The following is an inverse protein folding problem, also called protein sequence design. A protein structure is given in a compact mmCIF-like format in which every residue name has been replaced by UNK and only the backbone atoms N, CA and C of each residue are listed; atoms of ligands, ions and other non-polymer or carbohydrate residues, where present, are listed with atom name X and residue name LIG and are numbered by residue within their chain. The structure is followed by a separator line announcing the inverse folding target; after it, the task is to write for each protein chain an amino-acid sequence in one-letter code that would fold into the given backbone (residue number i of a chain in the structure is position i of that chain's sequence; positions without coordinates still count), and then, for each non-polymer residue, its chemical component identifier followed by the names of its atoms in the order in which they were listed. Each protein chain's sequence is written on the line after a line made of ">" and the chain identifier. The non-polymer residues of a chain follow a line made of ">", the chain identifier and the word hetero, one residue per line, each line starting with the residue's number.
data_IF_559119128729
#
_entry.id   IF_559119128729
#
_cell.length_a   1.000
_cell.length_b   1.000
_cell.length_c   1.000
_cell.angle_alpha   90.00
_cell.angle_beta   90.00
_cell.angle_gamma   90.00
#
_symmetry.space_group_name_H-M   'P 1'
#
loop_
_entity.id
_entity.type
_entity.pdbx_description
1 polymer ?
#
# COMPACT_ATOMS: atom_id res chain seq x y z
N UNK A 1 -15.39 -18.40 -4.59
CA UNK A 1 -14.35 -17.69 -5.25
C UNK A 1 -13.45 -16.37 -4.44
N UNK A 2 -12.65 -16.84 -3.74
CA UNK A 2 -11.93 -15.47 -3.50
C UNK A 2 -11.31 -14.61 -4.12
N UNK A 3 -11.60 -13.11 -4.17
CA UNK A 3 -11.38 -12.03 -5.03
C UNK A 3 -10.17 -11.70 -5.05
N UNK A 4 -9.63 -10.84 -6.16
CA UNK A 4 -8.05 -10.14 -6.00
C UNK A 4 -8.80 -9.22 -5.71
N UNK A 5 -7.06 -8.42 -5.27
CA UNK A 5 -7.55 -6.70 -4.46
C UNK A 5 -7.78 -5.78 -5.46
N UNK A 6 -9.43 -5.36 -4.82
CA UNK A 6 -9.99 -4.19 -5.55
C UNK A 6 -9.45 -2.78 -5.34
N UNK A 7 -9.64 -1.80 -6.10
CA UNK A 7 -8.81 -0.30 -5.86
C UNK A 7 -9.37 -0.02 -4.45
N UNK A 8 -8.89 0.67 -3.70
CA UNK A 8 -8.84 1.07 -2.37
C UNK A 8 -8.69 2.67 -2.41
N UNK A 9 -10.01 3.41 -1.73
CA UNK A 9 -10.04 4.82 -1.13
C UNK A 9 -9.35 5.51 0.19
N UNK A 10 -9.33 6.48 -0.28
CA UNK A 10 -8.75 7.18 1.54
C UNK A 10 -9.56 8.27 1.64
N UNK A 11 -10.19 7.94 2.83
CA UNK A 11 -11.45 8.67 2.88
C UNK A 11 -11.13 9.68 4.20
N UNK A 12 -9.89 9.53 4.62
CA UNK A 12 -9.58 11.21 5.61
C UNK A 12 -9.76 12.46 4.75
N UNK A 13 -9.65 13.64 5.31
CA UNK A 13 -9.32 14.46 4.41
C UNK A 13 -7.98 14.70 4.68
N UNK A 14 -7.17 15.57 3.31
CA UNK A 14 -5.93 15.92 3.51
C UNK A 14 -6.16 17.61 4.00
N UNK A 15 -4.87 18.41 4.40
CA UNK A 15 -4.76 18.96 4.83
C UNK A 15 -3.52 20.18 3.49
N UNK A 16 -3.16 19.91 3.13
CA UNK A 16 -2.57 20.45 1.84
C UNK A 16 -2.87 19.61 0.74
N UNK A 17 -2.41 20.46 -0.79
CA UNK A 17 -2.68 19.96 -1.77
C UNK A 17 -1.22 20.57 -2.34
N UNK A 18 -0.67 19.74 -3.57
CA UNK A 18 0.14 20.64 -4.13
C UNK A 18 0.13 20.18 -6.09
N UNK A 19 1.20 21.70 -6.69
CA UNK A 19 1.41 21.00 -8.28
C UNK A 19 1.99 20.14 -8.49
N UNK A 20 3.15 19.70 -7.77
CA UNK A 20 4.21 18.95 -7.73
C UNK A 20 3.84 17.83 -8.83
N UNK A 21 4.88 17.06 -9.62
CA UNK A 21 4.65 16.26 -10.41
C UNK A 21 5.09 15.36 -9.61
N UNK A 22 4.57 13.98 -9.72
CA UNK A 22 5.15 12.80 -8.92
C UNK A 22 5.42 11.56 -9.85
N UNK A 23 5.99 10.39 -9.48
CA UNK A 23 6.21 9.27 -10.52
C UNK A 23 6.13 7.98 -8.74
N UNK A 24 5.40 7.18 -8.99
CA UNK A 24 5.24 5.68 -8.11
C UNK A 24 6.43 4.76 -8.78
N UNK A 25 7.04 4.29 -8.23
CA UNK A 25 8.00 2.88 -8.42
C UNK A 25 7.47 2.07 -7.53
N UNK A 26 7.28 0.92 -7.52
CA UNK A 26 7.08 -0.55 -6.86
C UNK A 26 7.49 -1.83 -7.16
N UNK A 27 8.43 -1.48 -6.23
CA UNK A 27 9.19 -2.96 -6.11
C UNK A 27 8.30 -4.08 -4.93
N UNK A 28 8.16 -4.94 -5.84
CA UNK A 28 6.98 -6.61 -5.58
C UNK A 28 8.73 -7.88 -4.56
N UNK A 29 8.02 -7.29 -3.05
CA UNK A 29 8.81 -8.75 -2.62
C UNK A 29 8.20 -10.04 -2.20
N UNK A 30 8.72 -10.79 -1.26
CA UNK A 30 8.26 -11.76 -0.64
C UNK A 30 7.06 -11.86 -0.48
N UNK A 31 6.34 -13.03 -1.14
CA UNK A 31 4.61 -13.79 -0.64
C UNK A 31 4.93 -14.84 0.10
N UNK A 32 4.29 -14.88 1.54
CA UNK A 32 4.53 -16.20 2.27
C UNK A 32 2.77 -16.54 2.68
N UNK A 33 2.78 -17.56 2.96
CA UNK A 33 1.89 -17.62 3.91
C UNK A 33 2.00 -18.92 4.85
N UNK A 34 1.71 -18.26 6.05
CA UNK A 34 1.96 -18.45 7.30
C UNK A 34 0.98 -19.98 7.52
N UNK A 35 1.26 -20.97 7.09
CA UNK A 35 0.36 -22.27 7.30
C UNK A 35 1.03 -23.36 8.20
N UNK A 36 0.29 -23.96 9.13
CA UNK A 36 0.92 -25.28 9.61
C UNK A 36 0.35 -26.30 9.42
N UNK A 37 -0.39 -26.43 7.94
CA UNK A 37 -1.48 -27.31 7.52
C UNK A 37 -0.72 -27.47 6.10
N UNK A 38 -0.58 -28.54 5.39
CA UNK A 38 0.23 -29.06 3.65
C UNK A 38 -0.98 -28.78 3.40
N UNK A 39 -1.79 -28.01 3.10
CA UNK A 39 -2.86 -27.71 2.05
C UNK A 39 -2.16 -26.70 0.87
N UNK A 40 -1.95 -27.62 -0.47
CA UNK A 40 -1.75 -26.58 -1.72
C UNK A 40 -2.00 -25.54 -1.47
N UNK A 41 -1.21 -24.09 -1.65
CA UNK A 41 -2.13 -22.88 -1.14
C UNK A 41 -2.56 -22.15 -2.05
N UNK A 42 -3.98 -21.74 -2.35
CA UNK A 42 -4.66 -21.18 -3.54
C UNK A 42 -4.37 -19.59 -3.78
N UNK A 43 -3.05 -19.27 -4.71
CA UNK A 43 -2.28 -18.66 -4.84
C UNK A 43 -3.09 -17.24 -4.71
N UNK A 44 -4.67 -16.47 -5.12
CA UNK A 44 -5.38 -15.75 -4.82
C UNK A 44 -5.64 -15.00 -3.45
N UNK A 45 -5.30 -16.16 -2.01
CA UNK A 45 -5.00 -15.95 -0.89
C UNK A 45 -4.39 -14.73 -0.35
N UNK A 46 -3.24 -14.98 -1.46
CA UNK A 46 -2.00 -14.13 -0.92
C UNK A 46 -2.15 -12.79 -1.31
N UNK A 47 -1.04 -11.81 -0.76
CA UNK A 47 -1.12 -10.19 -1.10
C UNK A 47 -0.12 -10.13 -2.13
N UNK A 48 -0.38 -10.82 -3.10
CA UNK A 48 0.34 -10.84 -4.56
C UNK A 48 1.21 -9.84 -5.16
N UNK A 49 1.44 -10.56 -6.65
CA UNK A 49 1.96 -9.34 -7.47
C UNK A 49 1.29 -8.20 -8.02
N UNK A 50 0.05 -8.56 -8.40
CA UNK A 50 -0.82 -7.91 -9.25
C UNK A 50 -1.92 -7.16 -7.87
N UNK A 51 -1.55 -7.90 -6.84
CA UNK A 51 -2.44 -6.94 -5.76
C UNK A 51 -1.58 -5.91 -4.78
N UNK A 52 -0.44 -5.84 -5.24
CA UNK A 52 1.03 -4.62 -5.04
C UNK A 52 0.51 -3.85 -6.23
N UNK A 53 0.36 -4.20 -7.22
CA UNK A 53 -0.02 -2.84 -8.64
C UNK A 53 -0.84 -2.55 -8.48
N UNK A 54 -2.35 -3.17 -7.99
CA UNK A 54 -3.58 -2.45 -7.77
C UNK A 54 -3.92 -1.67 -6.48
N UNK A 55 -2.60 -1.67 -5.61
CA UNK A 55 -2.77 -0.80 -4.53
C UNK A 55 -1.79 0.56 -5.18
N UNK A 56 -1.15 0.09 -6.12
CA UNK A 56 0.17 1.13 -6.17
C UNK A 56 -0.81 2.17 -7.22
N UNK A 57 -1.54 1.87 -8.34
CA UNK A 57 -2.66 1.95 -9.13
C UNK A 57 -3.89 3.09 -7.83
N UNK A 58 -4.52 2.67 -6.90
CA UNK A 58 -5.19 2.92 -5.85
C UNK A 58 -4.47 4.44 -5.19
N UNK A 59 -3.03 4.15 -4.91
CA UNK A 59 -2.15 5.26 -4.61
C UNK A 59 -2.05 6.47 -5.12
N UNK A 60 -1.71 6.37 -6.80
CA UNK A 60 -2.36 6.96 -7.77
C UNK A 60 -3.31 8.01 -7.95
N UNK A 61 -4.08 7.15 -7.94
CA UNK A 61 -5.74 7.65 -8.41
C UNK A 61 -6.00 8.56 -6.88
N UNK A 62 -5.71 8.11 -6.40
CA UNK A 62 -5.61 9.41 -4.60
C UNK A 62 -4.95 10.00 -4.24
N UNK A 63 -3.78 10.08 -4.88
CA UNK A 63 -2.92 10.97 -4.69
C UNK A 63 -3.60 12.41 -5.75
N UNK A 64 -4.20 11.98 -7.09
CA UNK A 64 -4.48 12.40 -7.65
C UNK A 64 -6.14 13.34 -7.52
N UNK A 65 -6.29 12.55 -7.17
CA UNK A 65 -8.46 12.64 -6.68
C UNK A 65 -8.25 14.04 -5.37
N UNK A 66 -7.10 13.70 -4.63
CA UNK A 66 -6.53 14.64 -3.59
C UNK A 66 -6.04 15.48 -3.42
N UNK A 67 -5.27 15.66 -4.86
CA UNK A 67 -4.66 17.07 -5.13
C UNK A 67 -2.99 17.05 -4.32
N UNK A 68 -2.90 16.05 -3.89
CA UNK A 68 -1.53 15.91 -2.91
C UNK A 68 -0.14 16.04 -4.01
N UNK A 69 -0.32 15.43 -4.72
CA UNK A 69 0.69 14.87 -6.06
C UNK A 69 0.17 14.87 -7.39
N UNK A 70 0.58 15.56 -8.46
CA UNK A 70 -0.35 15.09 -9.79
C UNK A 70 0.88 13.95 -10.60
N UNK A 71 0.37 12.48 -10.23
CA UNK A 71 0.94 11.66 -10.69
C UNK A 71 0.74 11.27 -12.18
N UNK A 72 1.93 10.99 -13.22
CA UNK A 72 1.60 10.77 -13.95
C UNK A 72 1.33 9.60 -14.55
N UNK A 73 2.79 8.36 -13.98
CA UNK A 73 2.93 7.26 -14.15
C UNK A 73 3.40 6.30 -13.08
N UNK A 74 3.06 5.13 -13.01
CA UNK A 74 4.14 4.24 -12.24
C UNK A 74 4.46 3.46 -13.33
N UNK A 75 6.22 3.18 -12.35
CA UNK A 75 7.29 2.63 -13.55
C UNK A 75 7.48 1.21 -12.45
N UNK A 76 7.66 0.58 -13.44
CA UNK A 76 8.69 -0.45 -12.58
C UNK A 76 10.12 -0.85 -13.49
N UNK A 77 10.54 0.45 -13.87
CA UNK A 77 11.71 0.88 -14.42
C UNK A 77 11.68 2.07 -14.18
N UNK A 78 13.18 2.71 -14.82
CA UNK A 78 13.99 4.16 -14.53
C UNK A 78 12.76 4.62 -14.38
N UNK A 79 12.68 5.95 -12.81
CA UNK A 79 11.80 6.91 -12.93
C UNK A 79 12.14 8.03 -13.66
N UNK A 80 10.79 8.52 -14.84
CA UNK A 80 11.14 9.62 -15.26
C UNK A 80 10.98 10.70 -14.23
N UNK A 81 11.53 11.77 -15.02
CA UNK A 81 12.06 12.97 -14.45
C UNK A 81 10.71 13.60 -14.01
N UNK A 82 10.04 13.62 -12.42
CA UNK A 82 9.55 14.17 -11.59
C UNK A 82 10.09 15.09 -10.48
N UNK A 83 8.78 15.88 -9.96
CA UNK A 83 9.65 16.62 -8.66
C UNK A 83 9.66 15.96 -7.54
N UNK A 84 8.92 14.68 -7.62
CA UNK A 84 8.90 14.00 -6.23
C UNK A 84 8.70 12.35 -6.61
N UNK A 85 9.95 11.77 -6.26
CA UNK A 85 10.11 10.59 -6.51
C UNK A 85 9.62 9.58 -5.32
N UNK A 86 8.37 8.65 -5.61
CA UNK A 86 7.70 7.87 -4.47
C UNK A 86 8.32 6.39 -4.66
N UNK A 87 9.04 5.44 -3.96
CA UNK A 87 9.27 4.26 -4.00
C UNK A 87 8.56 3.64 -2.81
N UNK A 88 7.49 1.99 -3.12
CA UNK A 88 7.13 1.58 -2.24
C UNK A 88 7.66 0.29 -2.33
N UNK A 89 8.06 -0.19 -1.50
CA UNK A 89 8.50 -1.93 -1.75
C UNK A 89 7.87 -2.33 -0.35
N UNK A 90 7.68 -3.29 -1.11
CA UNK A 90 6.79 -4.81 -0.83
C UNK A 90 7.62 -5.70 0.12
N UNK A 91 8.43 -5.53 1.21
CA UNK A 91 9.65 -6.13 1.57
C UNK A 91 9.40 -8.27 2.24
N UNK A 92 8.04 -7.86 2.36
CA UNK A 92 7.30 -9.14 2.94
C UNK A 92 5.94 -8.91 3.03
N UNK A 93 5.17 -10.03 2.43
CA UNK A 93 3.48 -9.81 2.66
C UNK A 93 3.28 -11.14 3.14
N UNK A 94 2.76 -11.46 4.23
CA UNK A 94 2.16 -12.54 4.84
C UNK A 94 0.66 -12.85 5.23
N UNK A 95 0.04 -13.93 4.47
CA UNK A 95 -1.00 -14.42 4.65
C UNK A 95 -1.59 -15.71 5.78
N UNK A 96 -1.95 -15.30 6.70
CA UNK A 96 -2.67 -16.24 8.00
C UNK A 96 -3.72 -17.01 7.68
N UNK A 97 -3.89 -18.22 7.29
CA UNK A 97 -5.18 -18.58 6.50
C UNK A 97 -6.01 -19.09 8.26
N UNK A 98 -5.65 -19.08 9.05
CA UNK A 98 -5.83 -19.76 10.42
C UNK A 98 -7.23 -19.08 11.22
N UNK A 99 -6.66 -17.43 10.30
CA UNK A 99 -7.65 -16.37 11.19
C UNK A 99 -7.54 -15.21 10.20
N UNK A 100 -7.53 -15.94 8.87
CA UNK A 100 -7.64 -15.07 7.55
C UNK A 100 -7.06 -13.70 7.63
N UNK A 101 -6.01 -13.55 8.43
CA UNK A 101 -5.26 -12.11 8.68
C UNK A 101 -4.46 -12.09 7.64
N UNK A 102 -3.94 -10.52 7.26
CA UNK A 102 -2.97 -10.10 6.48
C UNK A 102 -1.64 -9.35 7.38
N UNK A 103 -0.26 -9.56 6.85
CA UNK A 103 0.24 -8.85 7.37
C UNK A 103 1.10 -8.16 6.44
N UNK A 104 1.68 -6.91 5.88
CA UNK A 104 2.51 -6.23 5.25
C UNK A 104 3.80 -5.37 5.64
N UNK A 105 4.75 -5.50 5.18
CA UNK A 105 6.00 -4.77 6.01
C UNK A 105 6.70 -4.52 4.30
N UNK A 106 5.92 -2.81 4.24
CA UNK A 106 6.52 -2.03 3.67
C UNK A 106 7.40 -1.04 4.10
N UNK A 107 8.06 -0.79 2.62
CA UNK A 107 9.24 0.76 2.96
C UNK A 107 8.83 1.88 1.64
N UNK A 108 8.57 2.91 2.19
CA UNK A 108 8.34 4.17 1.54
C UNK A 108 9.74 4.73 1.13
N UNK A 109 10.08 5.32 0.42
CA UNK A 109 11.15 6.25 0.15
C UNK A 109 10.42 7.28 -0.49
N UNK A 110 10.29 8.72 -0.03
CA UNK A 110 10.04 10.01 -0.81
C UNK A 110 11.52 10.61 -1.51
N UNK A 111 11.38 11.36 -2.28
CA UNK A 111 13.02 12.13 -2.97
C UNK A 111 12.43 13.62 -3.38
N UNK A 112 12.87 14.68 -3.62
CA UNK A 112 12.66 15.49 -4.37
C UNK A 112 13.65 16.63 -3.83
N UNK A 113 14.51 16.65 -4.90
CA UNK A 113 16.14 17.13 -5.23
C UNK A 113 16.75 16.32 -3.83
N UNK A 114 17.45 17.39 -2.99
CA UNK A 114 18.50 16.82 -1.40
C UNK A 114 17.11 16.51 -0.48
N UNK A 115 15.58 16.43 -0.69
CA UNK A 115 15.48 16.18 0.24
C UNK A 115 14.68 15.08 0.22
N UNK A 116 15.04 13.74 1.30
CA UNK A 116 14.72 12.61 1.57
C UNK A 116 14.08 12.26 2.64
N UNK A 117 12.71 10.76 2.48
CA UNK A 117 12.40 10.51 3.68
C UNK A 117 12.30 9.34 3.27
N UNK A 118 12.42 8.15 4.57
CA UNK A 118 11.98 6.61 4.25
C UNK A 118 11.55 6.27 5.88
N UNK A 119 10.85 5.37 5.40
CA UNK A 119 9.74 4.74 6.75
C UNK A 119 9.81 3.54 6.36
N UNK A 120 9.40 3.00 7.02
CA UNK A 120 9.20 0.91 7.37
C UNK A 120 7.61 1.25 7.80
N UNK A 121 6.83 0.07 7.33
CA UNK A 121 5.35 0.46 7.81
C UNK A 121 5.05 -1.48 8.27
N UNK A 122 4.80 -1.83 9.06
CA UNK A 122 4.44 -3.02 9.54
C UNK A 122 2.80 -2.61 9.76
N UNK A 123 1.81 -3.34 8.78
CA UNK A 123 0.49 -3.24 8.65
C UNK A 123 -0.34 -4.58 8.75
N UNK A 124 -1.16 -4.34 10.18
CA UNK A 124 -1.74 -6.07 10.09
C UNK A 124 -3.32 -5.90 9.80
N UNK A 125 -3.90 -6.48 8.91
CA UNK A 125 -5.11 -6.13 8.74
C UNK A 125 -6.48 -6.22 10.14
N UNK A 126 -6.36 -6.87 10.83
CA UNK A 126 -6.68 -6.70 12.33
C UNK A 126 -6.37 -5.98 13.40
N UNK A 127 -5.32 -4.80 12.93
CA UNK A 127 -4.87 -3.93 13.66
C UNK A 127 -6.45 -2.79 13.89
N UNK A 128 -6.28 -2.74 15.22
CA UNK A 128 -7.53 -1.67 15.79
C UNK A 128 -9.39 -2.15 15.39
N UNK A 129 -9.02 -3.49 15.22
CA UNK A 129 -10.43 -4.18 14.62
C UNK A 129 -10.52 -5.04 16.22
N UNK A 130 -12.42 -5.11 16.26
CA UNK A 130 -12.69 -5.90 17.44
C UNK A 130 -12.43 -7.22 17.28
N UNK A 131 -12.50 -8.08 18.31
CA UNK A 131 -12.08 -9.15 18.48
C UNK A 131 -13.25 -9.97 17.19
N UNK A 132 -14.89 -9.91 17.65
CA UNK A 132 -16.16 -10.44 16.61
C UNK A 132 -15.53 -9.79 15.22
N UNK A 133 -14.94 -8.85 14.83
CA UNK A 133 -15.14 -8.49 13.28
C UNK A 133 -13.83 -9.25 12.87
N UNK A 134 -12.97 -9.50 13.38
CA UNK A 134 -11.22 -10.23 13.27
C UNK A 134 -12.13 -11.30 13.05
N UNK A 135 -12.59 -12.25 13.48
CA UNK A 135 -13.43 -13.66 13.03
C UNK A 135 -14.27 -14.03 12.01
N UNK A 136 -14.87 -12.46 11.62
CA UNK A 136 -16.19 -12.75 10.37
C UNK A 136 -15.72 -12.51 9.25
N UNK A 137 -14.23 -11.72 9.26
CA UNK A 137 -13.80 -11.36 7.91
C UNK A 137 -13.53 -12.60 7.11
N UNK A 138 -13.61 -12.10 6.01
CA UNK A 138 -12.85 -13.35 5.02
C UNK A 138 -11.60 -12.71 4.59
N UNK A 139 -11.46 -13.91 3.67
CA UNK A 139 -10.13 -13.49 3.12
C UNK A 139 -9.77 -12.13 2.18
N UNK A 140 -10.88 -11.91 1.17
CA UNK A 140 -11.18 -10.78 0.76
C UNK A 140 -11.00 -9.44 1.39
N UNK A 141 -11.91 -9.41 2.07
CA UNK A 141 -12.13 -8.35 3.10
C UNK A 141 -11.05 -7.71 3.97
N UNK A 142 -10.21 -9.36 4.86
CA UNK A 142 -8.79 -9.03 5.09
C UNK A 142 -7.83 -8.39 4.52
N UNK A 143 -8.19 -8.58 2.92
CA UNK A 143 -6.73 -8.00 1.84
C UNK A 143 -7.10 -6.60 1.61
N UNK A 144 -8.40 -6.40 1.75
CA UNK A 144 -8.36 -4.94 1.10
C UNK A 144 -8.40 -3.93 2.52
N UNK A 145 -8.48 -4.77 3.69
CA UNK A 145 -8.61 -3.75 5.04
C UNK A 145 -7.20 -3.54 5.19
N UNK A 146 -5.99 -4.03 4.92
CA UNK A 146 -4.44 -4.09 5.08
C UNK A 146 -3.98 -3.07 4.08
N UNK A 147 -4.47 -3.26 2.13
CA UNK A 147 -4.73 -2.25 1.83
C UNK A 147 -5.15 -0.63 2.17
N UNK A 148 -6.58 -0.64 2.71
CA UNK A 148 -6.54 0.63 3.20
C UNK A 148 -5.81 0.98 4.20
N UNK A 149 -5.43 0.50 5.38
CA UNK A 149 -4.22 0.97 6.60
C UNK A 149 -3.49 1.21 5.95
N UNK A 150 -2.68 0.36 5.11
CA UNK A 150 -1.02 1.20 3.93
C UNK A 150 -1.52 1.87 3.50
N UNK A 151 -2.62 2.21 2.99
CA UNK A 151 -3.05 4.00 2.42
C UNK A 151 -3.08 4.86 3.42
N UNK A 152 -3.98 4.76 4.66
CA UNK A 152 -4.20 5.61 5.51
C UNK A 152 -2.79 5.90 6.08
N UNK A 153 -1.84 5.35 6.11
CA UNK A 153 -0.14 5.62 6.43
C UNK A 153 0.38 6.51 6.01
N UNK A 154 0.20 5.90 4.13
CA UNK A 154 1.33 6.53 3.44
C UNK A 154 0.72 7.52 3.33
N UNK A 155 -0.28 7.98 3.04
CA UNK A 155 -1.11 9.65 2.31
C UNK A 155 -0.93 10.83 3.54
N UNK A 156 -1.22 10.17 4.90
CA UNK A 156 -0.43 11.33 5.04
C UNK A 156 1.27 11.66 5.51
N UNK A 157 1.69 10.61 5.71
CA UNK A 157 3.27 10.82 5.18
C UNK A 157 3.94 11.32 4.21
N UNK A 158 3.50 11.47 3.06
CA UNK A 158 3.24 11.80 1.89
C UNK A 158 3.42 13.54 1.73
N UNK A 159 1.87 13.68 2.23
CA UNK A 159 1.86 15.32 2.21
C UNK A 159 2.75 15.91 3.10
N UNK A 160 2.74 15.44 4.28
CA UNK A 160 4.14 15.98 5.40
C UNK A 160 5.32 16.39 4.69
N UNK A 161 5.81 15.38 3.93
CA UNK A 161 7.00 15.20 2.99
C UNK A 161 6.58 16.84 2.28
N UNK A 162 6.05 16.18 1.12
CA UNK A 162 5.75 17.75 0.32
C UNK A 162 5.42 18.86 0.91
N UNK A 163 4.90 18.98 1.84
CA UNK A 163 5.08 20.50 2.76
C UNK A 163 6.09 20.65 3.23
N UNK A 164 7.05 19.99 4.13
CA UNK A 164 8.65 20.40 4.58
C UNK A 164 9.38 20.36 3.24
N UNK A 165 8.79 19.94 2.06
CA UNK A 165 10.08 20.10 0.58
C UNK A 165 9.88 21.19 -0.12
N UNK A 166 8.69 22.11 0.38
CA UNK A 166 8.79 23.66 -0.21
C UNK A 166 9.90 24.49 0.14
#
# INVERSE_FOLDING_TARGET
>A
MNPALVKVTYDSPVSQTSEKSASIHVTTGIVEMNSLTYVRPNPRQYFNRDDQQVFAESLKDELNRLKVLGVAEISSGPVAAADVAIEIVFQRTIYFPGVQRYSLDVVMRLRSGEHTFARRYWISSAEGESFWTNINTDAGEGKTLAAKKLMARLIPDIEKFVSDSR
#
